data_IF_222507408066
#
_entry.id   IF_222507408066
#
_cell.length_a   1.000
_cell.length_b   1.000
_cell.length_c   1.000
_cell.angle_alpha   90.00
_cell.angle_beta   90.00
_cell.angle_gamma   90.00
#
_symmetry.space_group_name_H-M   'P 1'
#
loop_
_entity.id
_entity.type
_entity.pdbx_description
1 polymer ?
#
# COMPACT_ATOMS: atom_id res chain seq x y z
N UNK A 1 -5.01 -5.47 -10.17
CA UNK A 1 -4.52 -4.52 -10.06
C UNK A 1 -2.77 -5.34 -9.43
N UNK A 2 -1.44 -4.68 -9.37
CA UNK A 2 -0.42 -5.23 -9.14
C UNK A 2 -0.46 -5.19 -7.87
N UNK A 3 0.10 -6.43 -6.66
CA UNK A 3 0.00 -5.99 -5.20
C UNK A 3 1.48 -6.62 -4.82
N UNK A 4 2.26 -6.05 -4.05
CA UNK A 4 3.68 -6.12 -3.58
C UNK A 4 3.76 -6.73 -2.16
N UNK A 5 4.07 -7.35 -1.37
CA UNK A 5 4.26 -7.61 -0.06
C UNK A 5 5.76 -7.50 0.43
N UNK A 6 5.55 -7.09 1.23
CA UNK A 6 7.07 -6.25 1.89
C UNK A 6 7.86 -6.61 3.48
N UNK A 7 6.97 -7.23 3.93
CA UNK A 7 7.36 -7.43 5.41
C UNK A 7 6.87 -9.25 5.82
N UNK A 8 7.73 -9.43 6.26
CA UNK A 8 7.15 -10.83 6.93
C UNK A 8 7.04 -10.65 8.93
N UNK A 9 6.04 -11.25 9.09
CA UNK A 9 5.63 -11.39 10.81
C UNK A 9 6.36 -12.72 11.14
N UNK A 10 6.26 -12.45 12.90
CA UNK A 10 6.27 -13.62 14.17
C UNK A 10 4.94 -14.67 13.91
N UNK A 11 4.38 -14.85 13.00
CA UNK A 11 3.12 -15.67 13.31
C UNK A 11 3.34 -16.35 11.65
N UNK A 12 2.25 -18.02 12.21
CA UNK A 12 2.77 -19.09 11.48
C UNK A 12 2.04 -18.62 10.62
N UNK A 13 2.96 -19.64 9.31
CA UNK A 13 3.12 -18.74 7.80
C UNK A 13 1.83 -19.04 7.14
N UNK A 14 0.69 -20.21 7.81
CA UNK A 14 -0.87 -20.37 7.60
C UNK A 14 -1.26 -19.46 7.69
N UNK A 15 -1.15 -18.23 8.42
CA UNK A 15 -1.87 -17.43 9.36
C UNK A 15 -1.80 -16.17 8.34
N UNK A 16 -0.48 -16.05 8.03
CA UNK A 16 0.38 -14.93 7.24
C UNK A 16 -0.78 -15.12 6.07
N UNK A 17 -0.61 -16.32 5.16
CA UNK A 17 -1.04 -17.05 4.25
C UNK A 17 -2.44 -16.32 4.10
N UNK A 18 -3.48 -16.84 5.51
CA UNK A 18 -4.90 -15.93 5.45
C UNK A 18 -5.09 -14.97 5.48
N UNK A 19 -4.10 -13.98 6.11
CA UNK A 19 -4.28 -12.60 5.84
C UNK A 19 -4.29 -11.97 4.78
N UNK A 20 -2.83 -12.63 4.45
CA UNK A 20 -2.51 -11.94 2.58
C UNK A 20 -3.09 -12.38 1.66
N UNK A 21 -4.25 -13.62 1.29
CA UNK A 21 -5.21 -14.01 0.97
C UNK A 21 -6.38 -12.87 0.88
N UNK A 22 -6.86 -12.44 1.96
CA UNK A 22 -8.15 -11.74 2.45
C UNK A 22 -7.64 -10.52 1.67
N UNK A 23 -6.41 -9.85 1.78
CA UNK A 23 -6.02 -8.66 2.04
C UNK A 23 -5.89 -8.27 -0.10
N UNK A 24 -5.05 -9.70 -0.59
CA UNK A 24 -4.88 -9.17 -1.98
C UNK A 24 -5.68 -9.57 -2.54
N UNK A 25 -7.02 -10.57 -2.18
CA UNK A 25 -8.15 -11.00 -2.87
C UNK A 25 -9.05 -9.46 -2.66
N UNK A 26 -9.42 -8.77 -1.71
CA UNK A 26 -10.07 -7.08 -1.66
C UNK A 26 -9.38 -6.46 -2.39
N UNK A 27 -7.75 -6.27 -2.33
CA UNK A 27 -7.18 -5.22 -3.63
C UNK A 27 -7.62 -5.74 -4.91
N UNK A 28 -7.45 -6.88 -5.58
CA UNK A 28 -7.42 -7.28 -6.82
C UNK A 28 -8.63 -7.05 -7.35
N UNK A 29 -10.00 -6.95 -6.05
CA UNK A 29 -11.82 -6.72 -6.88
C UNK A 29 -11.66 -5.25 -7.32
N UNK A 30 -10.58 -4.51 -6.87
CA UNK A 30 -10.45 -3.02 -7.10
C UNK A 30 -10.24 -3.07 -8.91
N UNK A 31 -11.41 -2.73 -9.74
CA UNK A 31 -11.29 -2.59 -11.08
C UNK A 31 -11.93 -1.52 -11.68
N UNK A 32 -11.29 -1.21 -13.15
CA UNK A 32 -11.59 -0.11 -13.44
C UNK A 32 -12.29 -0.41 -15.17
N UNK A 33 -11.38 -1.52 -15.72
CA UNK A 33 -12.00 -1.70 -17.14
C UNK A 33 -12.31 -3.25 -17.11
N UNK A 34 -12.67 -4.10 -17.07
CA UNK A 34 -12.78 -5.26 -17.46
C UNK A 34 -12.73 -5.77 -16.21
N UNK A 35 -11.62 -7.06 -15.97
CA UNK A 35 -10.87 -7.17 -14.74
C UNK A 35 -9.64 -6.72 -14.02
N UNK A 36 -9.40 -6.06 -15.15
CA UNK A 36 -8.20 -4.65 -14.33
C UNK A 36 -7.98 -3.39 -13.93
N UNK A 37 -7.66 -3.36 -13.24
CA UNK A 37 -6.97 -2.10 -12.27
C UNK A 37 -6.50 -1.09 -13.24
N UNK A 38 -6.88 -0.25 -14.37
CA UNK A 38 -6.50 0.30 -15.65
C UNK A 38 -6.65 1.77 -14.85
N UNK A 39 -5.94 2.92 -15.06
CA UNK A 39 -6.21 4.28 -14.93
C UNK A 39 -5.57 5.46 -16.16
N UNK A 40 -6.42 6.31 -15.93
CA UNK A 40 -6.14 7.08 -16.62
C UNK A 40 -5.41 8.31 -16.21
N UNK A 41 -4.55 8.40 -16.33
CA UNK A 41 -3.25 9.41 -16.28
C UNK A 41 -3.23 10.50 -17.12
N UNK A 42 -4.30 11.00 -17.96
CA UNK A 42 -4.36 12.08 -18.84
C UNK A 42 -4.39 13.30 -17.58
N UNK A 43 -3.32 14.41 -17.94
CA UNK A 43 -3.27 16.08 -17.00
C UNK A 43 -4.46 16.82 -17.68
N UNK A 44 -5.14 17.03 -16.28
CA UNK A 44 -6.22 17.82 -16.62
C UNK A 44 -6.02 19.45 -15.85
N UNK A 45 -6.77 20.25 -16.64
CA UNK A 45 -6.56 21.61 -15.64
C UNK A 45 -8.20 22.00 -15.54
N UNK A 46 -8.12 23.08 -14.71
CA UNK A 46 -9.41 23.91 -14.05
C UNK A 46 -8.86 25.50 -14.12
N UNK A 47 -10.11 25.87 -14.33
CA UNK A 47 -9.93 27.32 -14.15
C UNK A 47 -9.82 27.88 -12.37
N UNK A 48 -9.54 28.90 -12.13
CA UNK A 48 -9.32 29.09 -10.62
C UNK A 48 -10.34 30.09 -10.27
N UNK A 49 -10.65 30.85 -9.39
CA UNK A 49 -11.71 32.03 -9.21
C UNK A 49 -11.14 33.02 -9.40
N UNK A 50 -9.78 33.22 -9.53
CA UNK A 50 -9.12 34.59 -9.47
C UNK A 50 -8.36 34.60 -11.21
N UNK A 51 -9.27 33.47 -11.84
CA UNK A 51 -9.34 33.36 -13.66
C UNK A 51 -8.26 32.62 -14.23
N UNK A 52 -7.34 32.38 -13.57
CA UNK A 52 -6.11 31.22 -14.22
C UNK A 52 -6.44 29.94 -14.59
N UNK A 53 -5.50 29.31 -15.19
CA UNK A 53 -5.20 27.75 -15.31
C UNK A 53 -4.12 27.15 -14.18
N UNK A 54 -4.48 26.02 -13.49
CA UNK A 54 -3.70 25.24 -13.35
C UNK A 54 -4.18 23.49 -13.27
N UNK A 55 -3.37 22.89 -13.33
CA UNK A 55 -3.55 21.25 -12.99
C UNK A 55 -4.72 21.13 -12.08
N UNK A 56 -5.28 19.82 -12.52
CA UNK A 56 -6.03 19.82 -11.03
C UNK A 56 -6.33 18.08 -12.01
N UNK A 57 -6.50 16.90 -10.57
CA UNK A 57 -6.71 15.80 -10.36
C UNK A 57 -8.41 15.16 -10.78
N UNK A 58 -8.66 14.48 -11.40
CA UNK A 58 -9.85 14.03 -11.51
C UNK A 58 -10.49 12.65 -10.70
N UNK A 59 -9.05 11.57 -10.83
CA UNK A 59 -9.07 10.33 -9.92
C UNK A 59 -9.21 10.40 -8.62
N UNK A 60 -10.65 10.54 -7.87
CA UNK A 60 -10.43 10.84 -6.22
C UNK A 60 -9.85 9.54 -5.83
N UNK A 61 -9.04 9.63 -4.90
CA UNK A 61 -8.88 8.81 -3.50
C UNK A 61 -9.33 7.96 -2.71
N UNK A 62 -10.76 8.65 -2.50
CA UNK A 62 -11.85 7.79 -1.72
C UNK A 62 -12.38 6.66 -2.83
N UNK A 63 -12.02 6.68 -4.43
CA UNK A 63 -12.59 5.29 -5.21
C UNK A 63 -11.97 4.02 -4.20
N UNK A 64 -10.53 4.06 -4.38
CA UNK A 64 -9.77 3.20 -3.77
C UNK A 64 -10.41 2.67 -2.32
N UNK A 65 -10.12 3.54 -1.50
CA UNK A 65 -10.54 2.98 -0.20
C UNK A 65 -11.86 2.24 0.15
N UNK A 66 -12.61 3.20 -0.23
CA UNK A 66 -14.27 2.76 0.05
C UNK A 66 -14.86 1.45 -0.83
N UNK A 67 -13.88 1.11 -2.20
CA UNK A 67 -14.28 -0.01 -2.72
C UNK A 67 -13.03 -1.43 -2.07
N UNK A 68 -12.44 -0.78 -1.52
CA UNK A 68 -11.23 -1.82 -0.30
C UNK A 68 -12.36 -2.54 0.52
N UNK A 69 -12.83 -1.98 1.63
CA UNK A 69 -13.60 -1.60 2.18
C UNK A 69 -14.78 -2.48 2.24
N UNK A 70 -15.52 -2.18 1.05
CA UNK A 70 -16.45 -3.03 0.45
C UNK A 70 -15.90 -4.75 0.15
N UNK A 71 -15.04 -4.45 -0.08
CA UNK A 71 -14.15 -5.86 -0.96
C UNK A 71 -13.98 -6.35 0.24
N UNK A 72 -13.67 -6.02 1.31
CA UNK A 72 -12.86 -6.55 2.77
C UNK A 72 -14.01 -6.92 3.12
N UNK A 73 -15.45 -6.83 3.51
CA UNK A 73 -16.37 -6.72 3.78
C UNK A 73 -17.16 -8.27 3.81
N UNK A 74 -16.67 -8.51 2.52
CA UNK A 74 -16.80 -9.77 1.63
C UNK A 74 -15.90 -11.23 1.99
N UNK A 75 -15.29 -11.29 2.49
CA UNK A 75 -14.11 -12.05 3.59
C UNK A 75 -15.15 -12.27 5.05
N UNK A 76 -15.37 -13.76 4.84
CA UNK A 76 -15.78 -14.13 6.79
C UNK A 76 -15.31 -13.35 8.06
N UNK A 77 -15.66 -12.89 8.85
CA UNK A 77 -15.19 -12.40 10.28
C UNK A 77 -14.23 -11.07 9.89
N UNK A 78 -14.54 -10.20 8.78
CA UNK A 78 -13.33 -8.82 8.04
C UNK A 78 -14.78 -8.48 8.24
N UNK A 79 -14.27 -6.92 8.51
CA UNK A 79 -15.18 -6.28 8.22
C UNK A 79 -14.77 -4.45 7.72
N UNK A 80 -15.29 -3.71 6.70
CA UNK A 80 -14.54 -2.54 6.16
C UNK A 80 -14.41 -1.48 7.30
N UNK A 81 -14.48 0.02 7.01
CA UNK A 81 -14.20 0.74 7.88
C UNK A 81 -14.70 0.41 9.55
N UNK A 82 -13.80 0.23 10.28
CA UNK A 82 -14.26 0.46 11.40
C UNK A 82 -14.33 1.44 12.66
N UNK A 83 -15.00 1.38 13.87
CA UNK A 83 -14.13 2.36 14.72
C UNK A 83 -13.77 1.34 16.25
N UNK A 84 -13.11 1.51 17.00
CA UNK A 84 -12.34 1.04 18.34
C UNK A 84 -12.23 2.67 19.07
N UNK A 85 -12.41 2.56 20.02
CA UNK A 85 -12.45 3.40 21.16
C UNK A 85 -11.95 4.86 20.40
N UNK A 86 -12.89 5.31 19.53
CA UNK A 86 -13.14 6.48 19.14
C UNK A 86 -12.07 6.61 17.59
N UNK A 87 -11.00 5.98 17.60
CA UNK A 87 -10.08 5.70 16.45
C UNK A 87 -10.60 4.34 14.97
N UNK A 88 -10.98 5.55 13.98
CA UNK A 88 -11.37 4.73 12.50
C UNK A 88 -10.32 4.51 12.06
N UNK A 89 -10.45 3.29 11.64
CA UNK A 89 -9.91 2.60 10.35
C UNK A 89 -10.34 2.19 9.46
N UNK A 90 -9.55 1.48 8.36
CA UNK A 90 -10.17 1.09 6.86
C UNK A 90 -10.83 -0.61 7.16
N UNK A 91 -10.16 -1.04 8.21
CA UNK A 91 -10.32 -2.57 7.91
C UNK A 91 -10.07 -3.28 9.14
N UNK A 92 -11.19 -4.15 9.25
CA UNK A 92 -11.09 -4.75 10.87
C UNK A 92 -10.94 -6.55 10.60
N UNK A 93 -10.19 -7.58 10.89
CA UNK A 93 -10.08 -9.06 10.74
C UNK A 93 -10.33 -9.82 12.22
N UNK A 94 -10.71 -10.94 12.18
CA UNK A 94 -10.61 -11.87 13.62
C UNK A 94 -10.18 -13.21 12.59
N UNK A 95 -8.50 -13.30 12.72
CA UNK A 95 -8.10 -14.40 11.98
C UNK A 95 -7.11 -15.43 12.60
N UNK A 96 -8.21 -16.36 12.25
CA UNK A 96 -7.75 -17.99 13.20
C UNK A 96 -6.46 -17.68 13.64
N UNK A 97 -5.90 -18.66 14.41
CA UNK A 97 -4.15 -18.59 14.79
C UNK A 97 -4.10 -20.17 14.54
N UNK A 98 -3.17 -20.29 13.52
CA UNK A 98 -2.62 -21.80 13.63
C UNK A 98 -1.33 -21.74 14.10
N UNK A 99 -0.73 -23.20 14.54
CA UNK A 99 0.51 -23.79 14.72
C UNK A 99 1.18 -23.36 16.19
N UNK A 100 2.26 -23.20 16.63
CA UNK A 100 2.58 -23.01 17.93
C UNK A 100 2.64 -21.73 18.06
N UNK A 101 2.21 -21.11 19.40
CA UNK A 101 2.37 -19.91 19.87
C UNK A 101 3.59 -19.97 21.30
N UNK A 102 4.11 -18.70 21.49
CA UNK A 102 5.16 -18.65 22.00
C UNK A 102 5.17 -17.24 23.10
N UNK A 103 5.53 -17.56 24.47
CA UNK A 103 5.74 -16.44 25.50
C UNK A 103 6.87 -16.04 26.17
N UNK A 104 7.33 -15.24 26.80
CA UNK A 104 8.01 -14.63 27.68
C UNK A 104 7.89 -14.30 28.63
N UNK A 105 8.68 -14.06 29.74
CA UNK A 105 7.74 -13.52 30.94
C UNK A 105 8.80 -12.34 31.22
N UNK A 106 8.03 -11.04 31.48
CA UNK A 106 8.33 -9.44 31.92
C UNK A 106 10.33 -9.58 31.95
N UNK A 107 10.97 -10.16 33.06
CA UNK A 107 12.04 -10.32 33.26
C UNK A 107 13.16 -10.59 32.23
N UNK A 108 12.97 -11.34 31.39
CA UNK A 108 13.58 -12.14 30.67
C UNK A 108 13.60 -11.05 29.46
N UNK A 109 12.54 -10.27 29.00
CA UNK A 109 12.56 -9.70 27.94
C UNK A 109 13.25 -8.50 27.58
N UNK A 110 13.95 -7.84 28.41
CA UNK A 110 14.84 -7.12 28.73
C UNK A 110 16.12 -7.38 27.96
N UNK A 111 16.39 -8.81 28.49
CA UNK A 111 17.30 -9.41 27.96
C UNK A 111 17.23 -9.94 26.90
N UNK A 112 16.61 -10.41 26.67
CA UNK A 112 16.13 -10.92 25.09
C UNK A 112 16.32 -9.60 23.75
N UNK A 113 15.61 -8.41 24.08
CA UNK A 113 15.15 -7.00 23.53
C UNK A 113 16.79 -6.66 23.11
N UNK A 114 17.88 -6.84 23.82
CA UNK A 114 19.23 -6.43 24.19
C UNK A 114 20.18 -7.11 23.00
N UNK A 115 19.79 -8.41 23.15
CA UNK A 115 20.38 -9.98 22.13
C UNK A 115 19.97 -9.76 20.75
N UNK A 116 18.58 -9.96 21.21
CA UNK A 116 17.80 -9.07 19.50
C UNK A 116 18.66 -8.14 18.63
N UNK A 117 18.97 -7.19 19.46
CA UNK A 117 19.72 -5.60 19.18
C UNK A 117 20.47 -6.44 18.10
N UNK A 118 21.54 -7.04 18.91
CA UNK A 118 22.85 -6.96 18.97
C UNK A 118 22.62 -8.21 17.76
N UNK A 119 22.14 -9.01 17.43
CA UNK A 119 22.32 -10.10 16.54
C UNK A 119 21.84 -9.76 15.11
N UNK A 120 20.65 -8.51 15.34
CA UNK A 120 19.61 -8.31 14.28
C UNK A 120 20.79 -6.85 13.53
N UNK A 121 21.68 -6.40 14.06
CA UNK A 121 22.39 -5.02 14.19
C UNK A 121 21.78 -4.35 14.38
N UNK A 122 21.04 -4.00 14.79
CA UNK A 122 20.23 -2.58 14.67
C UNK A 122 20.64 -1.45 15.78
N UNK A 123 20.50 0.17 15.50
CA UNK A 123 20.91 0.62 16.43
C UNK A 123 20.40 1.14 17.49
N UNK A 124 21.35 0.80 18.75
CA UNK A 124 20.97 0.67 20.20
C UNK A 124 19.90 1.86 21.08
N UNK A 125 19.72 2.51 20.61
CA UNK A 125 18.08 3.60 20.02
C UNK A 125 17.12 2.69 19.92
N UNK A 126 17.19 2.03 19.12
CA UNK A 126 16.16 1.03 18.97
C UNK A 126 15.58 0.04 20.34
N UNK A 127 16.13 0.16 21.33
CA UNK A 127 15.65 -0.39 22.54
C UNK A 127 14.32 -0.44 23.15
N UNK A 128 13.46 0.89 23.06
CA UNK A 128 12.27 0.60 23.73
C UNK A 128 11.33 0.80 22.56
N UNK A 129 11.71 0.69 21.24
CA UNK A 129 10.73 0.32 19.91
C UNK A 129 10.68 -1.44 20.26
N UNK A 130 11.60 -2.24 20.53
CA UNK A 130 11.65 -3.81 20.19
C UNK A 130 11.40 -4.35 21.73
N UNK A 131 11.42 -3.35 22.91
CA UNK A 131 10.88 -3.88 23.79
C UNK A 131 9.60 -3.64 24.20
N UNK A 132 8.77 -2.73 23.74
CA UNK A 132 7.06 -2.25 23.47
C UNK A 132 6.62 -3.20 22.44
N UNK A 133 7.15 -3.52 21.62
CA UNK A 133 6.88 -4.72 20.20
C UNK A 133 6.83 -5.85 20.90
N UNK A 134 8.06 -6.71 21.54
CA UNK A 134 8.13 -7.77 21.92
C UNK A 134 7.50 -8.23 23.38
N UNK A 135 6.92 -6.84 23.69
CA UNK A 135 5.82 -6.70 25.16
C UNK A 135 4.73 -7.57 24.52
N UNK A 136 3.92 -6.47 23.36
CA UNK A 136 2.78 -6.77 22.67
C UNK A 136 2.57 -7.82 22.51
N UNK A 137 3.72 -8.60 21.68
CA UNK A 137 3.77 -9.64 21.11
C UNK A 137 3.72 -11.25 22.06
N UNK A 138 4.38 -11.03 22.54
CA UNK A 138 5.42 -12.11 23.57
C UNK A 138 5.03 -12.40 25.28
N UNK A 139 4.42 -11.32 26.00
CA UNK A 139 4.11 -11.10 27.63
C UNK A 139 3.01 -10.97 26.89
N UNK A 140 2.04 -10.09 26.10
CA UNK A 140 0.69 -9.92 26.52
C UNK A 140 -0.33 -10.75 25.91
N UNK A 141 -0.16 -10.99 24.40
CA UNK A 141 -0.94 -11.95 23.37
C UNK A 141 -0.37 -13.13 23.55
N UNK A 142 0.85 -13.12 23.28
CA UNK A 142 1.33 -14.76 23.48
C UNK A 142 0.49 -15.61 21.91
N UNK A 143 0.28 -15.32 20.87
CA UNK A 143 -0.15 -16.04 19.56
C UNK A 143 0.62 -15.53 18.61
N UNK A 144 2.25 -15.21 19.16
CA UNK A 144 3.37 -15.09 17.83
C UNK A 144 4.47 -16.34 17.85
N UNK A 145 4.79 -16.72 16.83
CA UNK A 145 5.73 -18.07 16.62
C UNK A 145 7.01 -17.30 16.52
N UNK A 146 8.30 -18.42 16.41
CA UNK A 146 9.63 -17.29 16.31
C UNK A 146 10.31 -17.34 15.31
N UNK A 147 9.76 -17.50 14.06
CA UNK A 147 10.11 -17.82 12.98
C UNK A 147 10.80 -16.61 12.18
N UNK A 148 11.04 -15.59 12.88
CA UNK A 148 11.57 -14.15 12.37
C UNK A 148 12.57 -13.84 13.81
N UNK A 149 12.36 -14.78 14.80
CA UNK A 149 13.62 -14.75 15.82
C UNK A 149 14.68 -15.52 15.70
N UNK A 150 15.56 -14.92 15.67
CA UNK A 150 17.38 -15.61 16.27
C UNK A 150 17.23 -16.99 16.67
N UNK A 151 17.48 -17.72 16.40
CA UNK A 151 17.51 -19.10 16.92
C UNK A 151 18.34 -18.85 18.43
N UNK A 152 19.21 -18.21 18.57
CA UNK A 152 19.96 -18.38 19.78
C UNK A 152 19.17 -17.68 21.17
N UNK A 153 17.70 -17.25 20.49
CA UNK A 153 17.09 -16.12 21.85
C UNK A 153 15.90 -17.20 22.26
N UNK A 154 15.44 -18.40 21.27
CA UNK A 154 14.62 -19.17 21.56
C UNK A 154 14.25 -19.91 23.04
N UNK A 155 15.43 -19.98 23.16
CA UNK A 155 15.54 -20.59 25.04
C UNK A 155 14.69 -19.99 25.68
N UNK A 156 14.60 -18.48 25.32
CA UNK A 156 14.70 -17.67 26.60
C UNK A 156 12.32 -17.54 26.00
N UNK A 157 11.88 -18.81 25.34
CA UNK A 157 10.29 -18.28 25.11
C UNK A 157 9.88 -19.95 25.24
N UNK A 158 8.59 -19.75 26.02
CA UNK A 158 7.62 -21.39 26.24
C UNK A 158 6.61 -20.95 25.52
N UNK A 159 6.26 -22.25 25.54
CA UNK A 159 5.30 -22.96 24.07
C UNK A 159 4.03 -22.59 25.13
N UNK A 160 3.08 -21.81 24.53
CA UNK A 160 2.21 -21.66 25.37
C UNK A 160 0.66 -21.37 24.50
N UNK A 161 -0.31 -21.39 24.86
CA UNK A 161 -1.87 -22.28 24.48
C UNK A 161 -2.38 -21.08 23.78
N UNK A 162 -2.76 -21.18 22.17
CA UNK A 162 -2.32 -19.89 21.81
C UNK A 162 -4.04 -19.09 22.11
N UNK A 163 -4.35 -18.12 21.74
CA UNK A 163 -5.66 -17.86 21.38
C UNK A 163 -6.35 -18.20 20.44
N UNK A 164 -7.41 -18.39 20.37
CA UNK A 164 -8.34 -18.76 18.97
C UNK A 164 -8.03 -18.21 17.53
N UNK A 165 -7.75 -16.49 18.18
CA UNK A 165 -7.77 -15.82 17.10
C UNK A 165 -6.95 -14.64 17.46
N UNK A 166 -6.65 -13.83 16.09
CA UNK A 166 -5.44 -12.38 15.94
C UNK A 166 -6.52 -12.06 15.38
N UNK A 167 -6.41 -10.80 16.18
CA UNK A 167 -7.06 -8.86 15.53
C UNK A 167 -6.47 -8.27 14.41
N UNK A 168 -6.47 -7.96 13.70
CA UNK A 168 -6.21 -7.54 12.32
C UNK A 168 -6.71 -6.12 12.42
N UNK A 169 -6.29 -5.14 12.56
CA UNK A 169 -6.20 -3.80 12.07
C UNK A 169 -5.83 -3.40 10.47
N UNK A 170 -6.29 -3.07 9.48
CA UNK A 170 -6.29 -2.13 8.37
C UNK A 170 -5.92 -0.57 7.89
N UNK A 171 -4.96 -0.39 7.35
CA UNK A 171 -4.89 0.78 7.01
C UNK A 171 -4.87 0.87 5.40
N UNK A 172 -5.38 1.63 4.46
CA UNK A 172 -5.17 1.91 3.31
C UNK A 172 -4.67 2.91 2.66
N UNK A 173 -3.80 3.48 3.05
CA UNK A 173 -3.44 4.73 2.56
C UNK A 173 -3.02 5.43 0.73
N UNK A 174 -4.09 6.43 0.52
CA UNK A 174 -4.19 6.72 -0.94
C UNK A 174 -4.04 8.69 -1.03
N UNK A 175 -4.38 8.77 0.36
CA UNK A 175 -3.85 10.53 1.02
C UNK A 175 -1.97 10.66 0.90
N UNK A 176 -2.05 11.69 1.44
CA UNK A 176 -0.44 12.30 1.33
C UNK A 176 0.49 12.01 2.26
N UNK A 177 1.78 11.74 2.26
CA UNK A 177 2.35 11.41 3.33
C UNK A 177 2.50 11.43 4.53
N UNK A 178 1.92 12.84 4.95
CA UNK A 178 2.09 12.73 5.93
C UNK A 178 0.59 12.17 6.60
N UNK A 179 -0.35 11.61 6.12
CA UNK A 179 -1.53 11.17 6.25
C UNK A 179 -1.16 9.50 6.83
N UNK A 180 -0.08 8.95 6.09
CA UNK A 180 0.55 7.56 6.05
C UNK A 180 1.05 7.69 7.45
N UNK A 181 1.71 8.27 8.28
CA UNK A 181 2.42 8.90 9.17
C UNK A 181 1.34 8.36 10.60
N UNK A 182 0.49 9.36 10.64
CA UNK A 182 -1.08 9.42 10.90
C UNK A 182 -1.80 7.62 11.10
N UNK A 183 -1.84 7.62 9.99
CA UNK A 183 -2.68 5.89 9.84
C UNK A 183 -1.53 4.63 10.58
N UNK A 184 0.16 4.98 9.96
CA UNK A 184 0.79 4.30 11.40
C UNK A 184 0.69 4.52 12.49
N UNK A 185 0.47 5.63 13.08
CA UNK A 185 0.01 5.83 14.61
C UNK A 185 -1.04 5.97 14.92
N UNK A 186 -2.47 5.35 14.12
CA UNK A 186 -3.67 5.04 14.61
C UNK A 186 -3.33 3.50 14.94
N UNK A 187 -2.70 2.33 14.17
CA UNK A 187 -2.43 1.21 14.15
C UNK A 187 -0.99 1.03 15.77
N UNK A 188 -0.28 1.38 15.89
CA UNK A 188 0.26 1.86 16.97
C UNK A 188 -0.14 1.88 17.62
N UNK A 189 -1.41 2.99 18.20
CA UNK A 189 -1.80 3.48 19.36
C UNK A 189 -3.05 1.92 19.56
N UNK A 190 -4.10 1.10 18.66
CA UNK A 190 -4.93 0.31 18.64
C UNK A 190 -3.84 -1.18 19.29
N UNK A 191 -2.72 -1.18 18.79
CA UNK A 191 -1.98 -1.97 19.41
C UNK A 191 -1.53 -1.83 20.80
N UNK A 192 -1.31 -0.69 20.98
CA UNK A 192 -0.75 -0.22 22.40
C UNK A 192 -1.70 -0.51 23.59
N UNK A 193 -3.08 -0.23 23.29
CA UNK A 193 -4.50 -0.54 23.91
C UNK A 193 -4.84 -1.85 23.51
N UNK A 194 -3.88 -2.74 23.56
CA UNK A 194 -4.41 -4.14 23.27
C UNK A 194 -6.00 -3.93 22.04
N UNK A 195 -6.25 -3.81 21.55
CA UNK A 195 -7.38 -3.47 20.59
C UNK A 195 -7.34 -4.63 18.95
N UNK A 196 -5.99 -4.25 18.59
CA UNK A 196 -5.35 -4.92 17.82
C UNK A 196 -4.72 -5.82 17.99
N UNK A 197 -3.95 -7.16 17.46
CA UNK A 197 -2.94 -7.82 17.54
C UNK A 197 -1.54 -7.63 16.20
N UNK A 198 -2.01 -7.04 15.59
CA UNK A 198 -1.21 -7.08 13.97
C UNK A 198 -2.10 -6.13 13.39
N UNK A 199 -0.88 -5.38 12.90
CA UNK A 199 -1.61 -4.01 11.93
C UNK A 199 -1.42 -4.31 10.46
N UNK A 200 -2.07 -3.96 9.56
CA UNK A 200 -1.90 -4.42 7.71
C UNK A 200 -1.75 -2.82 6.75
N UNK A 201 -0.26 -2.37 6.82
CA UNK A 201 -0.50 -1.14 6.31
C UNK A 201 -0.01 -0.84 4.61
N UNK A 202 -1.54 -0.37 3.83
CA UNK A 202 -1.46 -0.57 2.65
C UNK A 202 -0.94 1.12 1.72
N UNK A 203 -0.01 0.84 1.21
CA UNK A 203 0.01 2.18 -0.06
C UNK A 203 0.69 2.24 -1.09
N UNK A 204 0.89 3.19 -1.92
CA UNK A 204 1.75 2.74 -3.79
C UNK A 204 2.63 2.36 -2.96
N UNK A 205 3.10 1.87 -4.13
CA UNK A 205 4.34 0.79 -3.98
C UNK A 205 5.70 2.32 -4.56
N UNK A 206 5.68 2.69 -5.48
CA UNK A 206 5.83 3.63 -6.07
C UNK A 206 5.87 5.08 -6.18
N UNK A 207 6.36 6.16 -5.98
CA UNK A 207 5.99 7.58 -6.00
C UNK A 207 5.56 7.61 -7.29
N UNK A 208 6.73 7.82 -8.38
CA UNK A 208 7.28 8.14 -10.16
C UNK A 208 6.23 7.00 -10.84
N UNK A 209 5.86 6.00 -10.54
CA UNK A 209 5.56 5.37 -12.10
C UNK A 209 4.08 5.11 -10.97
N UNK A 210 3.49 5.30 -9.82
CA UNK A 210 2.35 5.30 -9.07
C UNK A 210 1.38 6.06 -9.12
N UNK A 211 2.32 6.92 -7.75
CA UNK A 211 1.34 7.67 -6.83
C UNK A 211 0.92 8.76 -7.37
N UNK A 212 2.08 9.18 -8.30
CA UNK A 212 2.06 11.00 -8.89
C UNK A 212 1.24 11.03 -10.08
N UNK A 213 0.94 9.52 -11.01
CA UNK A 213 0.55 9.19 -12.06
C UNK A 213 -1.13 9.41 -11.95
N UNK A 214 -1.23 8.33 -10.82
CA UNK A 214 -2.74 8.71 -10.67
C UNK A 214 -3.18 9.89 -10.03
N UNK A 215 -2.24 10.82 -9.08
CA UNK A 215 -2.66 12.03 -8.80
C UNK A 215 -1.50 13.11 -8.99
N UNK A 216 -1.54 13.44 -9.92
CA UNK A 216 -0.28 14.37 -10.75
C UNK A 216 -0.36 15.98 -10.20
N UNK A 217 -1.73 16.32 -9.40
CA UNK A 217 -1.47 17.63 -8.86
C UNK A 217 -1.42 17.63 -7.35
N UNK A 218 -1.29 16.58 -6.90
CA UNK A 218 -1.35 15.90 -5.18
C UNK A 218 0.23 15.43 -5.35
N UNK A 219 1.57 16.45 -5.31
CA UNK A 219 2.93 15.83 -5.27
C UNK A 219 3.28 15.35 -3.87
N UNK A 220 2.23 15.27 -2.75
CA UNK A 220 1.91 15.03 -1.61
C UNK A 220 1.20 13.48 -1.43
N UNK A 221 0.97 12.52 -2.75
CA UNK A 221 0.73 11.26 -2.08
C UNK A 221 1.98 10.26 -1.66
N UNK A 222 1.23 9.61 -0.71
CA UNK A 222 2.22 8.98 0.40
C UNK A 222 2.41 7.29 -0.93
N UNK A 223 3.62 7.23 -0.53
CA UNK A 223 4.30 5.53 -1.08
C UNK A 223 5.47 5.23 -0.36
N UNK A 224 5.60 3.86 -0.42
CA UNK A 224 6.33 3.13 0.16
C UNK A 224 7.80 3.76 -0.31
N UNK A 225 8.40 4.30 -1.20
CA UNK A 225 9.67 4.96 -1.90
C UNK A 225 9.77 6.36 -1.34
N UNK A 226 8.70 6.64 -1.31
CA UNK A 226 8.67 8.03 -0.09
C UNK A 226 9.17 8.03 1.28
N UNK A 227 7.96 6.71 2.12
CA UNK A 227 8.58 6.08 3.52
C UNK A 227 9.76 5.73 3.74
N UNK A 228 10.19 4.89 2.99
CA UNK A 228 11.95 4.49 3.34
C UNK A 228 12.55 5.61 3.19
N UNK A 229 12.66 6.56 2.48
CA UNK A 229 13.73 7.83 2.59
C UNK A 229 13.67 8.48 3.81
N UNK A 230 12.38 8.32 4.60
CA UNK A 230 12.11 9.09 6.00
C UNK A 230 12.17 8.15 7.03
N UNK A 231 12.44 6.62 6.52
CA UNK A 231 13.06 5.56 7.85
C UNK A 231 11.72 5.50 8.66
N UNK A 232 10.36 5.59 8.18
CA UNK A 232 9.58 5.79 9.05
C UNK A 232 9.05 4.43 9.61
N UNK A 233 9.78 3.25 9.10
CA UNK A 233 9.86 2.03 10.30
C UNK A 233 10.41 2.19 11.35
N UNK A 234 11.06 3.45 11.84
CA UNK A 234 11.80 3.55 13.05
C UNK A 234 10.62 3.62 14.37
N UNK A 235 9.47 4.31 13.51
CA UNK A 235 7.83 4.34 14.17
C UNK A 235 7.45 4.06 14.34
N UNK A 236 7.32 2.21 13.80
CA UNK A 236 6.23 1.36 14.02
C UNK A 236 6.38 0.69 15.31
N UNK A 237 5.21 0.28 16.01
CA UNK A 237 5.58 0.01 17.37
C UNK A 237 5.06 -1.04 17.71
N UNK A 238 4.37 -1.89 16.15
CA UNK A 238 3.80 -3.30 16.22
C UNK A 238 4.12 -4.24 15.45
N UNK A 239 3.79 -5.61 15.21
CA UNK A 239 4.02 -6.22 14.30
C UNK A 239 3.38 -5.70 12.86
N UNK A 240 3.52 -5.83 11.60
CA UNK A 240 2.66 -4.57 10.80
C UNK A 240 3.46 -5.76 9.07
N UNK A 241 2.48 -6.20 8.53
CA UNK A 241 2.42 -6.41 7.16
C UNK A 241 1.88 -5.13 6.08
N UNK A 242 2.64 -5.26 5.32
CA UNK A 242 2.88 -4.18 4.77
C UNK A 242 2.62 -4.36 2.79
N UNK A 243 1.56 -3.80 2.29
CA UNK A 243 1.31 -4.02 0.66
C UNK A 243 0.82 -3.04 0.05
N UNK A 244 2.33 -2.81 -0.80
CA UNK A 244 2.54 -1.79 -2.22
C UNK A 244 1.68 -2.19 -3.39
N UNK A 245 0.87 -1.56 -4.01
CA UNK A 245 -0.06 -1.18 -4.81
C UNK A 245 0.57 -0.64 -6.00
N UNK A 246 0.33 -1.25 -7.03
CA UNK A 246 0.36 -0.40 -8.56
C UNK A 246 -0.76 -0.86 -9.33
N UNK A 247 -1.31 0.16 -10.47
CA UNK A 247 -2.06 -0.47 -11.65
C UNK A 247 -1.55 -1.47 -12.19
N UNK A 248 -2.64 -2.21 -13.21
CA UNK A 248 -2.02 -2.94 -13.87
C UNK A 248 -1.57 -2.14 -15.21
N UNK A 249 -2.19 -1.23 -15.83
CA UNK A 249 -1.55 -0.03 -16.68
C UNK A 249 -2.40 0.58 -16.55
N UNK A 250 -1.52 1.90 -17.42
CA UNK A 250 -2.00 3.21 -17.59
C UNK A 250 -2.98 3.43 -18.88
N UNK A 251 -4.22 4.08 -19.26
CA UNK A 251 -4.40 4.09 -20.28
C UNK A 251 -5.19 5.28 -20.88
N UNK A 252 -5.22 6.39 -21.67
CA UNK A 252 -6.24 7.82 -21.57
C UNK A 252 -7.47 7.26 -21.46
N UNK A 253 -7.68 6.05 -22.64
CA UNK A 253 -9.14 5.52 -22.77
C UNK A 253 -10.16 5.07 -21.46
N UNK A 254 -9.16 4.90 -20.17
CA UNK A 254 -9.70 4.45 -19.15
C UNK A 254 -10.05 5.41 -18.44
N UNK A 255 -11.67 4.91 -17.73
CA UNK A 255 -12.60 5.87 -17.05
C UNK A 255 -12.09 6.31 -15.69
N UNK A 256 -12.30 7.35 -15.37
CA UNK A 256 -12.09 7.98 -14.07
C UNK A 256 -12.67 7.48 -12.88
N UNK A 257 -11.75 8.32 -11.43
CA UNK A 257 -12.52 7.09 -10.24
C UNK A 257 -12.89 8.39 -9.44
N UNK A 258 -14.08 8.28 -9.43
CA UNK A 258 -14.98 8.93 -8.26
C UNK A 258 -15.41 8.69 -6.91
N UNK A 259 -14.88 9.73 -6.13
CA UNK A 259 -15.55 9.28 -5.01
C UNK A 259 -16.08 8.87 -3.97
N UNK A 260 -16.99 8.30 -4.60
CA UNK A 260 -18.24 7.26 -4.33
C UNK A 260 -18.08 6.17 -4.84
N UNK A 261 -17.07 5.56 -5.16
CA UNK A 261 -16.87 4.17 -5.65
C UNK A 261 -17.05 3.86 -6.84
N UNK A 262 -17.21 5.07 -7.85
CA UNK A 262 -17.82 4.63 -9.48
C UNK A 262 -16.46 5.30 -10.04
N UNK A 263 -16.92 5.11 -11.44
CA UNK A 263 -16.20 5.15 -12.57
C UNK A 263 -16.93 6.20 -12.99
N UNK A 264 -16.29 7.42 -13.81
CA UNK A 264 -16.78 8.23 -14.93
C UNK A 264 -15.99 8.74 -15.82
N UNK A 265 -16.80 8.77 -16.87
CA UNK A 265 -15.86 9.78 -18.20
C UNK A 265 -16.51 11.46 -18.24
N UNK A 266 -15.03 12.19 -18.26
CA UNK A 266 -15.81 13.39 -18.11
C UNK A 266 -16.36 13.60 -19.94
N UNK A 267 -17.91 14.56 -19.68
CA UNK A 267 -18.32 14.98 -20.88
C UNK A 267 -18.20 15.91 -21.91
N UNK A 268 -17.80 16.22 -23.09
CA UNK A 268 -17.57 17.49 -24.18
C UNK A 268 -18.39 18.49 -23.89
N UNK A 269 -18.49 20.10 -23.75
CA UNK A 269 -19.76 20.67 -23.40
C UNK A 269 -19.16 21.69 -24.89
N UNK A 270 -18.63 21.19 -26.18
CA UNK A 270 -18.51 21.94 -27.37
C UNK A 270 -17.83 23.52 -26.99
N UNK A 271 -17.35 23.87 -26.00
CA UNK A 271 -16.88 24.76 -25.47
C UNK A 271 -15.77 25.30 -25.78
N UNK A 272 -14.79 26.04 -25.84
CA UNK A 272 -13.55 26.09 -25.80
C UNK A 272 -13.11 27.66 -24.89
N UNK A 273 -12.12 27.28 -23.79
CA UNK A 273 -11.54 28.94 -23.82
C UNK A 273 -9.96 29.02 -23.93
N UNK A 274 -9.52 30.38 -24.00
CA UNK A 274 -8.25 30.44 -24.32
C UNK A 274 -7.56 31.08 -23.42
N UNK A 275 -6.55 30.54 -22.85
CA UNK A 275 -5.66 30.88 -21.75
C UNK A 275 -3.78 31.05 -22.31
N UNK A 276 -3.57 32.34 -21.77
CA UNK A 276 -2.19 32.31 -22.23
C UNK A 276 -1.52 31.64 -23.71
N UNK A 277 -2.56 31.83 -24.70
CA UNK A 277 -2.24 31.70 -26.31
C UNK A 277 -2.23 29.89 -25.88
N UNK A 278 -3.07 29.52 -25.65
CA UNK A 278 -3.53 27.73 -25.78
C UNK A 278 -5.03 27.67 -25.49
N UNK A 279 -5.64 27.09 -26.56
CA UNK A 279 -7.09 26.67 -26.53
C UNK A 279 -7.15 25.53 -25.61
N UNK A 280 -8.41 25.56 -24.80
CA UNK A 280 -8.63 24.07 -23.90
C UNK A 280 -10.28 24.24 -24.11
N UNK A 281 -10.47 23.01 -24.56
CA UNK A 281 -11.73 22.44 -24.27
C UNK A 281 -12.63 22.59 -23.35
N UNK A 282 -13.79 22.56 -23.01
CA UNK A 282 -14.17 22.61 -21.55
C UNK A 282 -15.06 20.85 -21.45
N UNK A 283 -14.57 20.07 -20.85
CA UNK A 283 -15.74 18.99 -20.00
C UNK A 283 -16.20 19.29 -18.83
N UNK A 284 -17.92 18.28 -19.20
CA UNK A 284 -18.39 18.66 -17.55
C UNK A 284 -17.62 17.24 -16.92
N UNK A 285 -16.97 17.10 -15.33
CA UNK A 285 -16.49 15.86 -14.90
C UNK A 285 -17.92 15.85 -13.70
N UNK A 286 -18.04 14.72 -13.47
CA UNK A 286 -19.16 13.92 -12.66
C UNK A 286 -19.56 14.88 -11.54
N UNK A 287 -18.31 15.51 -10.93
CA UNK A 287 -18.41 16.79 -9.64
C UNK A 287 -18.79 17.96 -9.85
N UNK A 288 -20.06 18.22 -10.65
CA UNK A 288 -20.00 19.50 -11.01
C UNK A 288 -18.69 20.33 -11.54
N UNK A 289 -17.84 20.28 -11.75
CA UNK A 289 -16.99 21.24 -12.03
C UNK A 289 -16.77 21.08 -13.40
N UNK A 290 -16.23 22.25 -13.94
CA UNK A 290 -15.87 21.99 -15.94
C UNK A 290 -14.17 21.82 -15.61
N UNK A 291 -13.87 20.85 -16.28
CA UNK A 291 -12.37 20.53 -16.37
C UNK A 291 -12.08 20.42 -18.04
N UNK A 292 -10.48 21.27 -18.23
CA UNK A 292 -10.04 21.43 -19.23
C UNK A 292 -9.18 20.39 -19.58
N UNK A 293 -8.99 20.38 -21.28
CA UNK A 293 -8.00 19.64 -22.06
C UNK A 293 -7.56 20.62 -23.17
N UNK A 294 -6.07 20.45 -23.16
CA UNK A 294 -5.91 21.08 -24.20
C UNK A 294 -6.49 20.84 -25.94
N UNK A 295 -6.53 21.53 -26.99
CA UNK A 295 -7.10 21.07 -28.18
C UNK A 295 -6.01 20.39 -28.61
N UNK A 296 -4.92 20.52 -28.66
CA UNK A 296 -4.08 19.14 -29.09
C UNK A 296 -3.71 18.19 -28.65
N UNK A 297 -4.50 17.87 -26.98
CA UNK A 297 -4.34 16.56 -26.55
C UNK A 297 -5.39 16.14 -27.02
N UNK A 298 -5.44 14.15 -27.42
CA UNK A 298 -5.85 13.83 -27.62
C UNK A 298 -6.97 12.73 -26.50
N UNK A 299 -8.29 13.23 -26.86
CA UNK A 299 -9.08 12.45 -26.17
C UNK A 299 -9.83 11.47 -26.92
N UNK A 300 -10.32 10.53 -26.35
CA UNK A 300 -10.86 9.01 -26.93
C UNK A 300 -12.70 9.47 -26.54
N UNK A 301 -13.02 9.57 -27.56
CA UNK A 301 -14.76 9.56 -27.43
C UNK A 301 -15.11 7.89 -27.65
N UNK A 302 -14.00 7.15 -27.90
CA UNK A 302 -14.68 5.86 -28.33
C UNK A 302 -14.63 4.30 -27.07
N UNK A 303 -15.40 4.15 -25.98
CA UNK A 303 -15.64 3.19 -26.21
C UNK A 303 -16.77 2.64 -25.71
N UNK A 304 -18.12 2.53 -26.65
CA UNK A 304 -19.33 2.18 -25.90
C UNK A 304 -19.78 2.11 -26.71
N UNK A 305 -20.09 0.48 -27.50
CA UNK A 305 -20.58 -0.43 -28.38
C UNK A 305 -19.44 -1.51 -28.51
N UNK A 306 -19.91 -2.56 -27.94
CA UNK A 306 -19.64 -3.89 -27.91
C UNK A 306 -19.79 -4.36 -29.45
N UNK A 307 -18.75 -4.82 -30.23
CA UNK A 307 -18.71 -4.81 -32.29
C UNK A 307 -18.12 -6.32 -32.05
N UNK A 308 -18.61 -7.63 -31.82
CA UNK A 308 -17.97 -8.89 -31.52
C UNK A 308 -17.25 -8.74 -33.29
N UNK A 309 -15.86 -9.20 -33.14
CA UNK A 309 -15.38 -9.44 -34.52
C UNK A 309 -13.83 -9.64 -33.89
N UNK A 310 -13.90 -10.78 -34.84
CA UNK A 310 -12.38 -11.76 -34.44
C UNK A 310 -10.92 -11.76 -33.86
N UNK A 311 -11.20 -12.21 -32.30
CA UNK A 311 -9.45 -12.87 -32.35
C UNK A 311 -8.50 -13.06 -33.31
N UNK A 312 -7.34 -12.04 -33.49
CA UNK A 312 -6.60 -12.52 -33.75
C UNK A 312 -5.38 -12.67 -32.22
N UNK A 313 -4.52 -13.90 -32.04
CA UNK A 313 -4.19 -14.54 -31.16
C UNK A 313 -3.17 -13.04 -31.22
N UNK A 314 -2.41 -12.73 -30.34
CA UNK A 314 -1.21 -11.98 -30.90
C UNK A 314 0.40 -13.34 -30.24
N UNK A 315 0.85 -13.52 -30.89
CA UNK A 315 2.06 -14.29 -30.70
C UNK A 315 3.48 -14.15 -29.49
N UNK A 316 3.45 -14.45 -28.59
CA UNK A 316 4.08 -13.93 -26.96
C UNK A 316 5.39 -14.48 -28.11
N UNK A 317 6.86 -13.49 -27.87
CA UNK A 317 8.03 -13.49 -28.30
C UNK A 317 8.32 -14.39 -27.27
N UNK A 318 8.93 -15.87 -27.12
CA UNK A 318 9.57 -16.69 -26.29
C UNK A 318 10.52 -15.87 -26.11
N UNK A 319 10.61 -15.56 -24.39
CA UNK A 319 12.05 -15.77 -23.57
C UNK A 319 12.54 -16.79 -23.09
N UNK A 320 13.65 -16.93 -24.10
CA UNK A 320 14.62 -18.32 -23.51
C UNK A 320 15.36 -18.03 -22.33
N UNK A 321 15.44 -18.64 -21.95
CA UNK A 321 16.15 -18.42 -20.10
C UNK A 321 17.31 -18.67 -20.72
N UNK A 322 18.54 -17.97 -20.85
CA UNK A 322 19.53 -18.11 -20.55
C UNK A 322 20.54 -16.63 -20.34
N UNK A 323 20.75 -16.24 -19.59
CA UNK A 323 22.14 -15.47 -19.32
C UNK A 323 22.94 -15.48 -17.92
N UNK A 324 23.78 -15.98 -17.34
CA UNK A 324 24.36 -16.23 -16.00
C UNK A 324 25.62 -15.62 -16.96
N UNK A 325 26.03 -14.69 -16.63
CA UNK A 325 27.07 -14.36 -16.54
C UNK A 325 27.09 -12.29 -15.80
N UNK A 326 27.98 -12.38 -14.89
CA UNK A 326 29.42 -12.96 -14.49
C UNK A 326 29.32 -12.19 -12.90
N UNK A 327 30.15 -12.88 -12.02
CA UNK A 327 30.72 -12.24 -10.82
C UNK A 327 31.87 -11.28 -11.10
N UNK A 328 32.18 -10.72 -12.04
CA UNK A 328 33.90 -10.10 -12.02
C UNK A 328 33.73 -8.77 -12.42
N UNK A 329 32.71 -8.07 -12.29
CA UNK A 329 32.28 -6.62 -12.30
C UNK A 329 32.25 -5.74 -10.38
N UNK A 330 32.13 -6.86 -9.62
CA UNK A 330 32.33 -6.30 -7.86
C UNK A 330 33.83 -6.18 -7.54
N UNK A 331 34.88 -7.16 -8.14
CA UNK A 331 36.18 -7.19 -8.27
C UNK A 331 36.93 -6.04 -8.41
N UNK A 332 36.82 -5.14 -9.25
CA UNK A 332 37.59 -4.07 -9.80
C UNK A 332 37.58 -3.01 -8.87
N UNK A 333 36.31 -2.40 -8.13
CA UNK A 333 36.31 -1.19 -7.58
C UNK A 333 36.91 -0.98 -5.78
N UNK A 334 36.96 -2.62 -5.29
CA UNK A 334 37.76 -2.41 -4.06
C UNK A 334 39.37 -2.10 -4.39
N UNK A 335 40.03 -2.31 -5.54
CA UNK A 335 41.64 -2.19 -5.66
C UNK A 335 42.06 -0.75 -5.22
N UNK A 336 40.94 0.14 -5.95
CA UNK A 336 41.23 2.03 -6.42
C UNK A 336 41.12 2.70 -5.11
N UNK A 337 41.15 2.11 -3.71
CA UNK A 337 40.83 2.83 -2.73
C UNK A 337 42.33 2.67 -1.88
N UNK A 338 42.84 2.51 -1.80
CA UNK A 338 44.06 1.91 -1.13
C UNK A 338 45.46 2.57 -1.75
N UNK A 339 45.72 3.64 -2.89
CA UNK A 339 46.38 4.32 -3.19
C UNK A 339 46.10 5.98 -2.99
N UNK A 340 45.93 6.07 -1.90
CA UNK A 340 46.33 8.18 -1.63
C UNK A 340 46.61 8.12 -0.28
N UNK A 341 47.80 7.34 0.09
CA UNK A 341 48.27 8.65 1.57
C UNK A 341 48.60 9.64 0.94
#
# INVERSE_FOLDING_TARGET
MLIFSRQEVPLAVETVSEITTVITGALKKITTTGDEFIVNDTVWYRRKRKGGVSSCVLNAAGFLSKTFQKNLEQFDSWNGETTLEDQSFDGYGLVKILGSCFGITEEELSHVVKEYIKLTNRPLHSFLKYFNVFHGMYVTRRSFSLDTIPVELHRYFMEVEPSEFIRVGVEFETGNIGSSFRSLMKLNILFARNLIDLGVFITSNDKENCAARIWPASNRNGSFTELDKRNYFDNVYLPLLEFGFAPDAFSKDAPYLHEKGYVFKPKPTKRVIEYKGTSYRIFAAGNKDNVLLPEHDEYSESAGGIKEGEVKEPTLPFLKSSDVRSENQLRRRSRARKLKS
#
